data_IF_133273129606
#
_entry.id   IF_133273129606
#
_cell.length_a   1.000
_cell.length_b   1.000
_cell.length_c   1.000
_cell.angle_alpha   90.00
_cell.angle_beta   90.00
_cell.angle_gamma   90.00
#
_symmetry.space_group_name_H-M   'P 1'
#
loop_
_entity.id
_entity.type
_entity.pdbx_description
1 polymer ?
#
# COMPACT_ATOMS: atom_id res chain seq x y z
N UNK A 1 -6.44 6.89 -21.36
CA UNK A 1 -6.58 5.47 -21.83
C UNK A 1 -5.62 4.54 -20.78
N UNK A 2 -6.23 3.92 -20.28
CA UNK A 2 -5.04 2.72 -19.49
C UNK A 2 -3.92 1.89 -20.69
N UNK A 3 -2.97 2.15 -20.45
CA UNK A 3 -1.30 1.96 -21.11
C UNK A 3 -1.80 0.15 -20.91
N UNK A 4 -1.58 -0.58 -22.26
CA UNK A 4 -1.33 -2.10 -22.51
C UNK A 4 0.31 -2.43 -21.98
N UNK A 5 0.79 -1.87 -21.79
CA UNK A 5 2.08 -1.89 -21.97
C UNK A 5 2.76 -1.45 -20.33
N UNK A 6 1.96 -1.68 -19.21
CA UNK A 6 2.45 -1.47 -17.58
C UNK A 6 3.39 -2.88 -17.17
N UNK A 7 4.26 -2.25 -16.89
CA UNK A 7 5.12 -3.31 -16.14
C UNK A 7 4.45 -3.57 -15.00
N UNK A 8 4.77 -4.94 -14.33
CA UNK A 8 4.55 -6.08 -13.47
C UNK A 8 4.51 -5.26 -12.18
N UNK A 9 5.51 -4.23 -11.87
CA UNK A 9 5.56 -3.43 -10.88
C UNK A 9 4.38 -2.36 -10.75
N UNK A 10 3.96 -1.63 -12.00
CA UNK A 10 3.02 -0.55 -11.88
C UNK A 10 1.80 -1.83 -11.46
N UNK A 11 1.69 -2.94 -12.13
CA UNK A 11 0.27 -3.81 -11.92
C UNK A 11 -0.01 -4.09 -10.65
N UNK A 12 1.24 -4.46 -9.92
CA UNK A 12 0.96 -5.03 -8.50
C UNK A 12 0.58 -3.64 -7.67
N UNK A 13 1.19 -2.18 -7.77
CA UNK A 13 0.94 -1.37 -7.35
C UNK A 13 -1.03 -1.11 -7.30
N UNK A 14 -1.39 -1.19 -8.50
CA UNK A 14 -2.72 -0.68 -9.00
C UNK A 14 -3.15 -1.54 -8.07
N UNK A 15 -3.02 -2.94 -8.30
CA UNK A 15 -4.12 -3.99 -7.56
C UNK A 15 -3.86 -3.86 -5.93
N UNK A 16 -2.86 -3.03 -5.42
CA UNK A 16 -2.97 -2.86 -3.77
C UNK A 16 -3.82 -1.81 -3.47
N UNK A 17 -3.92 -1.05 -4.68
CA UNK A 17 -4.19 0.50 -4.32
C UNK A 17 -5.90 0.23 -4.19
N UNK A 18 -6.41 -0.83 -5.16
CA UNK A 18 -7.50 -1.04 -5.93
C UNK A 18 -8.34 -2.11 -4.35
N UNK A 19 -7.16 -2.78 -3.69
CA UNK A 19 -7.92 -3.25 -2.70
C UNK A 19 -7.77 -2.59 -1.35
N UNK A 20 -6.80 -1.21 -1.09
CA UNK A 20 -6.97 -0.15 0.56
C UNK A 20 -8.03 0.21 -0.19
N UNK A 21 -8.60 0.38 -1.18
CA UNK A 21 -9.72 1.58 -1.51
C UNK A 21 -10.61 0.89 -0.81
N UNK A 22 -10.91 -0.11 -0.48
CA UNK A 22 -11.77 -1.22 -0.10
C UNK A 22 -11.95 -0.78 1.95
N UNK A 23 -11.08 0.15 2.30
CA UNK A 23 -11.26 0.12 3.47
C UNK A 23 -12.23 1.48 3.49
N UNK A 24 -13.56 0.76 4.02
CA UNK A 24 -14.19 2.15 3.97
C UNK A 24 -15.14 2.31 5.24
N UNK A 25 -15.10 1.95 6.19
CA UNK A 25 -15.78 2.15 7.90
C UNK A 25 -16.03 1.14 8.19
N UNK A 26 -16.85 -0.23 7.15
CA UNK A 26 -17.67 -1.27 7.77
C UNK A 26 -16.88 -2.24 8.39
N UNK A 27 -17.31 -2.98 9.22
CA UNK A 27 -16.81 -4.22 9.92
C UNK A 27 -15.72 -4.69 8.41
N UNK A 28 -14.62 -5.35 8.93
CA UNK A 28 -14.02 -5.49 10.07
C UNK A 28 -13.00 -4.34 9.96
N UNK A 29 -13.47 -2.86 9.14
CA UNK A 29 -12.62 -1.94 9.11
C UNK A 29 -12.49 -0.57 9.96
N UNK A 30 -11.66 -0.17 10.82
CA UNK A 30 -11.73 0.81 11.77
C UNK A 30 -12.04 2.10 11.23
N UNK A 31 -11.13 2.31 9.70
CA UNK A 31 -11.41 3.67 9.22
C UNK A 31 -12.59 3.46 7.96
N UNK A 32 -11.94 4.94 6.76
CA UNK A 32 -12.71 4.81 6.28
C UNK A 32 -11.69 5.52 5.05
N UNK A 33 -11.12 4.81 4.21
CA UNK A 33 -10.56 6.35 3.52
C UNK A 33 -10.90 6.94 2.35
N UNK A 34 -12.00 6.83 2.10
CA UNK A 34 -13.12 7.49 1.16
C UNK A 34 -12.56 7.46 -0.29
N UNK A 35 -12.04 6.71 -0.52
CA UNK A 35 -11.01 5.80 -1.93
C UNK A 35 -10.13 6.60 -2.07
N UNK A 36 -9.95 7.22 -0.84
CA UNK A 36 -8.10 8.29 -1.16
C UNK A 36 -7.34 7.49 -1.40
N UNK A 37 -7.19 6.65 -2.04
CA UNK A 37 -5.78 5.80 -2.03
C UNK A 37 -5.44 6.04 -3.42
N UNK A 38 -3.81 6.45 -3.72
CA UNK A 38 -3.52 6.35 -4.77
C UNK A 38 -1.71 6.28 -5.35
N UNK A 39 -1.57 5.49 -6.43
CA UNK A 39 -0.45 4.62 -7.04
C UNK A 39 0.53 5.56 -6.99
N UNK A 40 0.54 6.84 -6.84
CA UNK A 40 1.92 7.66 -6.91
C UNK A 40 1.68 8.69 -5.55
N UNK A 41 3.44 9.61 -5.36
CA UNK A 41 3.38 9.71 -4.54
C UNK A 41 2.74 11.52 -4.55
N UNK A 42 2.00 11.76 -2.81
CA UNK A 42 1.34 13.12 -3.27
C UNK A 42 2.02 13.80 -2.09
N UNK A 43 2.41 15.08 -2.27
CA UNK A 43 3.27 15.96 -1.30
C UNK A 43 2.31 16.25 -0.09
N UNK A 44 2.75 16.29 1.60
CA UNK A 44 1.63 17.18 2.25
C UNK A 44 1.09 18.04 2.10
N UNK A 45 1.84 19.08 1.73
CA UNK A 45 0.92 20.61 1.17
C UNK A 45 0.27 20.39 0.34
N UNK A 46 0.13 19.25 -0.67
CA UNK A 46 -0.99 19.28 -1.82
C UNK A 46 -2.12 18.31 -1.40
N UNK A 47 -2.12 18.02 -0.05
CA UNK A 47 -3.37 17.16 0.10
C UNK A 47 -4.25 18.54 0.86
N UNK A 48 -5.70 17.85 0.38
CA UNK A 48 -6.61 18.71 0.95
C UNK A 48 -7.94 17.72 1.44
N UNK A 49 -7.99 16.34 1.43
CA UNK A 49 -8.84 15.47 1.74
C UNK A 49 -7.91 14.45 2.55
N UNK A 50 -8.00 14.54 3.62
CA UNK A 50 -7.56 13.36 4.55
C UNK A 50 -9.09 12.25 4.83
N UNK A 51 -8.46 10.95 5.22
CA UNK A 51 -6.96 10.64 5.38
C UNK A 51 -6.57 10.08 3.76
N UNK A 52 -5.60 10.09 3.68
CA UNK A 52 -4.53 10.02 2.33
C UNK A 52 -4.00 8.86 2.37
N UNK A 53 -3.38 8.06 1.47
CA UNK A 53 -3.03 6.97 1.09
C UNK A 53 -2.23 6.86 0.07
N UNK A 54 -0.82 6.80 0.02
CA UNK A 54 -0.16 6.81 -1.52
C UNK A 54 0.96 5.75 -1.27
N UNK A 55 0.76 4.54 -2.00
CA UNK A 55 1.50 3.58 -2.36
C UNK A 55 2.30 3.21 -3.98
N UNK A 56 3.94 3.54 -3.28
CA UNK A 56 4.72 3.67 -4.45
C UNK A 56 5.90 2.76 -4.24
N UNK A 57 6.02 2.29 -5.36
CA UNK A 57 6.88 1.25 -5.56
C UNK A 57 8.78 1.73 -5.53
N UNK A 58 9.24 1.50 -4.72
CA UNK A 58 10.43 1.42 -4.05
C UNK A 58 11.65 0.65 -5.05
N UNK A 59 12.70 0.16 -4.05
CA UNK A 59 13.68 -0.44 -5.15
C UNK A 59 13.14 -2.23 -5.16
N UNK A 60 14.17 -2.75 -5.96
CA UNK A 60 13.56 -4.09 -6.53
C UNK A 60 15.18 -5.05 -6.85
N UNK A 61 14.55 -5.87 -5.97
CA UNK A 61 16.25 -6.67 -6.34
C UNK A 61 15.98 -8.01 -6.56
N UNK A 62 16.73 -8.74 -7.23
CA UNK A 62 16.33 -10.04 -7.72
C UNK A 62 17.30 -11.18 -7.44
N UNK A 63 17.06 -12.24 -7.44
CA UNK A 63 17.69 -13.62 -6.87
C UNK A 63 17.63 -14.91 -7.54
N UNK A 64 18.82 -14.79 -8.38
CA UNK A 64 18.77 -15.71 -9.34
C UNK A 64 19.33 -17.55 -8.82
N UNK A 65 18.02 -18.23 -9.60
CA UNK A 65 18.31 -19.49 -8.92
C UNK A 65 18.70 -20.80 -10.05
N UNK A 66 19.86 -21.67 -9.23
CA UNK A 66 20.02 -22.44 -10.60
C UNK A 66 19.86 -23.04 -11.95
N UNK A 67 18.54 -23.18 -11.77
CA UNK A 67 17.79 -23.58 -12.54
C UNK A 67 16.99 -22.63 -13.33
N UNK A 68 17.54 -21.32 -13.59
CA UNK A 68 17.36 -20.11 -14.29
C UNK A 68 15.90 -19.62 -14.08
N UNK A 69 15.41 -19.76 -12.67
CA UNK A 69 14.62 -19.14 -11.76
C UNK A 69 14.89 -18.33 -11.31
N UNK A 70 14.26 -16.76 -11.03
CA UNK A 70 14.66 -15.72 -10.07
C UNK A 70 12.98 -15.70 -9.22
N UNK A 71 13.73 -15.06 -7.93
CA UNK A 71 12.96 -14.22 -7.25
C UNK A 71 13.08 -12.62 -7.19
N UNK A 72 11.80 -12.30 -7.71
CA UNK A 72 11.83 -10.66 -8.00
C UNK A 72 11.51 -10.18 -6.17
N UNK A 73 12.15 -9.35 -5.89
CA UNK A 73 11.59 -8.26 -4.41
C UNK A 73 11.30 -7.17 -4.68
N UNK A 74 10.01 -6.70 -4.50
CA UNK A 74 9.66 -5.34 -5.02
C UNK A 74 9.26 -4.59 -3.40
N UNK A 75 10.41 -3.89 -3.27
CA UNK A 75 9.51 -2.77 -2.09
C UNK A 75 8.84 -1.79 -2.21
N UNK A 76 7.44 -2.32 -1.64
CA UNK A 76 6.08 -0.93 -1.76
C UNK A 76 6.54 -0.14 -0.42
N UNK A 77 6.61 1.05 -0.45
CA UNK A 77 6.39 2.25 0.47
C UNK A 77 5.07 2.74 0.55
N UNK A 78 4.29 2.43 1.48
CA UNK A 78 2.93 2.65 1.69
C UNK A 78 2.82 4.36 2.43
N UNK A 79 2.45 5.39 2.22
CA UNK A 79 2.59 6.15 3.05
C UNK A 79 1.09 7.09 3.42
N UNK A 80 0.86 7.46 4.78
CA UNK A 80 -0.37 7.25 5.04
C UNK A 80 -0.72 9.05 5.81
N UNK A 81 -1.65 9.35 5.74
CA UNK A 81 -1.84 11.31 5.90
C UNK A 81 -3.27 11.16 6.71
N UNK A 82 -3.08 11.73 8.13
CA UNK A 82 -4.58 11.80 8.85
C UNK A 82 -4.88 13.26 9.68
N UNK A 83 -6.02 13.51 9.54
CA UNK A 83 -5.88 15.19 10.27
C UNK A 83 -6.81 14.82 11.39
N UNK A 84 -6.57 14.79 12.61
CA UNK A 84 -7.29 14.68 13.68
C UNK A 84 -6.98 15.93 15.08
N UNK A 85 -8.19 16.68 15.23
CA UNK A 85 -7.97 18.18 16.31
C UNK A 85 -8.01 17.14 17.46
N UNK A 86 -8.06 15.92 17.85
CA UNK A 86 -7.81 15.47 19.46
C UNK A 86 -6.76 14.83 19.25
N UNK A 87 -6.79 13.64 18.39
CA UNK A 87 -5.86 12.68 18.44
C UNK A 87 -5.49 12.02 17.21
N UNK A 88 -4.92 12.57 16.80
CA UNK A 88 -3.84 11.91 15.14
C UNK A 88 -3.27 10.99 15.20
N UNK A 89 -2.73 10.80 16.43
CA UNK A 89 -1.81 9.40 16.52
C UNK A 89 -3.02 8.12 16.20
N UNK A 90 -4.14 8.28 17.53
CA UNK A 90 -4.92 7.37 17.19
C UNK A 90 -5.15 7.23 15.89
N UNK A 91 -5.83 7.78 15.58
CA UNK A 91 -6.38 7.63 14.07
C UNK A 91 -5.72 6.96 13.21
N UNK A 92 -4.29 7.29 12.95
CA UNK A 92 -2.91 7.07 12.07
C UNK A 92 -3.21 5.40 12.85
N UNK A 93 -2.84 4.90 13.87
CA UNK A 93 -2.72 3.53 14.31
C UNK A 93 -4.02 3.10 13.98
N UNK A 94 -5.29 3.39 14.34
CA UNK A 94 -6.57 2.64 13.56
C UNK A 94 -6.43 2.60 11.78
N UNK A 95 -5.84 3.43 11.06
CA UNK A 95 -5.92 3.06 9.95
C UNK A 95 -4.73 2.16 9.15
N UNK A 96 -3.67 2.43 10.17
CA UNK A 96 -2.57 1.38 9.53
C UNK A 96 -2.88 0.06 9.78
N UNK A 97 -3.12 0.09 11.19
CA UNK A 97 -4.07 -1.53 11.83
C UNK A 97 -4.99 -2.17 10.52
N UNK A 98 -5.76 -1.03 9.47
CA UNK A 98 -6.26 -2.13 8.69
C UNK A 98 -5.89 -2.29 7.24
N UNK A 99 -4.71 -1.30 7.31
CA UNK A 99 -3.96 -1.31 5.76
C UNK A 99 -3.05 -2.68 6.10
N UNK A 100 -2.72 -3.36 7.34
CA UNK A 100 -2.13 -4.28 7.71
C UNK A 100 -2.66 -5.47 7.48
N UNK A 101 -4.30 -5.32 8.01
CA UNK A 101 -4.83 -6.59 7.35
C UNK A 101 -4.88 -6.77 6.02
N UNK A 102 -5.19 -5.69 4.95
CA UNK A 102 -5.57 -6.00 3.98
C UNK A 102 -4.35 -6.69 3.27
N UNK A 103 -3.25 -6.08 3.27
CA UNK A 103 -2.19 -7.02 3.42
C UNK A 103 -2.01 -8.27 3.69
N UNK A 104 -2.13 -8.49 5.07
CA UNK A 104 -1.89 -9.86 5.35
C UNK A 104 -3.21 -10.81 4.63
N UNK A 105 -4.31 -10.54 4.19
CA UNK A 105 -5.14 -10.98 3.51
C UNK A 105 -4.87 -11.33 2.24
N UNK A 106 -3.99 -10.34 1.55
CA UNK A 106 -3.49 -10.50 -0.18
C UNK A 106 -2.54 -10.65 0.04
N UNK A 107 -1.81 -11.85 0.75
CA UNK A 107 -0.07 -12.33 0.80
C UNK A 107 -0.35 -12.81 -0.95
N UNK A 108 -1.24 -13.57 -1.44
CA UNK A 108 -1.42 -13.91 -3.14
C UNK A 108 -2.00 -12.69 -3.36
N UNK A 109 -1.94 -11.68 -4.13
CA UNK A 109 -2.66 -10.68 -4.78
C UNK A 109 -2.12 -11.10 -6.40
N UNK A 110 -3.59 -11.14 -7.34
CA UNK A 110 -3.77 -11.17 -8.58
C UNK A 110 -3.51 -9.61 -9.27
N UNK A 111 -2.40 -9.74 -9.72
CA UNK A 111 -1.79 -8.13 -9.99
C UNK A 111 -2.11 -8.27 -12.04
N UNK A 112 -2.45 -9.02 -12.59
CA UNK A 112 -2.79 -9.57 -13.94
C UNK A 112 -3.87 -10.90 -14.14
N UNK A 113 -4.98 -10.41 -14.40
CA UNK A 113 -6.29 -11.52 -15.23
C UNK A 113 -6.39 -11.53 -16.41
N UNK A 114 -5.42 -10.93 -17.47
CA UNK A 114 -5.92 -10.66 -18.50
C UNK A 114 -5.58 -11.87 -19.44
N UNK A 115 -4.39 -13.02 -18.57
CA UNK A 115 -3.56 -13.77 -18.85
C UNK A 115 -4.20 -15.14 -18.04
N UNK A 116 -4.11 -16.00 -18.83
CA UNK A 116 -4.42 -17.65 -18.23
C UNK A 116 -2.98 -18.62 -18.21
N UNK A 117 -2.69 -19.02 -16.71
CA UNK A 117 -2.87 -18.47 -15.61
C UNK A 117 -3.24 -17.17 -15.29
N UNK A 118 -3.39 -16.63 -14.08
CA UNK A 118 -3.69 -15.39 -13.66
C UNK A 118 -2.18 -14.91 -13.08
N UNK A 119 -1.46 -13.99 -13.46
CA UNK A 119 -0.17 -13.90 -12.65
C UNK A 119 -0.48 -13.33 -11.59
N UNK A 120 0.24 -13.37 -10.39
CA UNK A 120 -0.06 -13.27 -8.82
C UNK A 120 1.60 -13.07 -8.03
N UNK A 121 0.94 -12.29 -6.75
CA UNK A 121 2.14 -12.46 -5.96
C UNK A 121 2.80 -13.42 -5.77
N UNK A 122 3.31 -13.68 -4.93
CA UNK A 122 3.82 -14.89 -4.15
C UNK A 122 3.82 -14.45 -2.42
N UNK A 123 4.10 -13.85 -2.10
CA UNK A 123 4.03 -12.72 -0.31
C UNK A 123 3.88 -11.93 -0.56
N UNK A 124 3.51 -11.18 0.41
CA UNK A 124 3.30 -9.23 0.41
C UNK A 124 3.81 -9.69 2.50
N UNK A 125 4.52 -8.80 2.82
CA UNK A 125 4.79 -9.09 4.17
C UNK A 125 4.82 -7.64 4.55
N UNK A 126 4.57 -6.84 5.21
CA UNK A 126 5.04 -5.86 6.26
C UNK A 126 6.03 -5.82 6.90
N UNK A 127 6.98 -5.14 6.48
CA UNK A 127 8.62 -5.39 7.23
C UNK A 127 8.94 -4.28 8.34
N UNK A 128 8.56 -2.97 8.18
CA UNK A 128 8.25 -2.33 9.31
C UNK A 128 7.24 -1.01 8.91
N UNK A 129 7.06 -0.01 10.08
CA UNK A 129 5.73 0.86 9.82
C UNK A 129 6.50 2.02 11.11
N UNK A 130 6.86 3.12 10.67
CA UNK A 130 6.73 4.22 11.30
C UNK A 130 6.24 5.10 11.44
N UNK A 131 6.32 6.03 12.20
CA UNK A 131 5.10 7.55 12.55
C UNK A 131 6.21 8.86 12.93
N UNK A 132 5.45 9.82 12.91
CA UNK A 132 5.60 10.92 13.09
C UNK A 132 5.81 11.09 14.38
N UNK A 133 5.49 10.23 15.53
CA UNK A 133 5.60 10.50 17.06
C UNK A 133 5.00 11.49 17.61
N UNK A 134 3.66 12.07 16.46
CA UNK A 134 2.82 13.44 16.93
C UNK A 134 3.13 14.94 16.85
N UNK A 135 4.57 14.42 16.50
CA UNK A 135 5.19 16.00 15.48
C UNK A 135 4.40 16.71 14.89
N UNK A 136 3.60 16.43 14.10
CA UNK A 136 3.25 17.50 13.44
C UNK A 136 1.77 17.39 13.74
N UNK A 137 1.40 17.25 14.86
CA UNK A 137 -0.17 17.50 15.22
C UNK A 137 -1.18 18.71 14.77
N UNK A 138 -2.03 19.27 14.08
CA UNK A 138 -3.30 17.73 14.21
C UNK A 138 -3.14 17.05 12.90
N UNK A 139 -2.21 16.96 12.23
CA UNK A 139 -1.25 15.86 11.57
C UNK A 139 -1.09 14.79 12.00
N UNK A 140 -1.02 13.51 11.44
CA UNK A 140 -0.31 12.48 11.67
C UNK A 140 0.36 11.77 10.57
N UNK A 141 1.30 11.54 10.43
CA UNK A 141 2.14 10.89 8.94
C UNK A 141 3.00 9.44 9.19
N UNK A 142 1.90 8.68 8.64
CA UNK A 142 3.01 6.91 8.68
C UNK A 142 3.78 6.35 7.58
N UNK A 143 5.03 5.87 7.77
CA UNK A 143 5.18 4.83 6.70
C UNK A 143 5.10 3.35 7.17
N UNK A 144 5.02 2.96 5.87
CA UNK A 144 5.06 1.19 6.25
C UNK A 144 5.54 0.81 4.95
N UNK A 145 6.70 0.22 5.22
CA UNK A 145 7.09 -0.50 3.89
C UNK A 145 6.92 -2.53 4.07
N UNK A 146 6.27 -2.40 2.52
CA UNK A 146 6.27 -3.75 2.34
C UNK A 146 7.02 -4.57 1.12
N UNK A 147 7.13 -6.01 1.50
CA UNK A 147 8.11 -6.84 0.74
C UNK A 147 7.23 -7.03 -0.39
N UNK A 148 7.39 -7.08 -1.89
CA UNK A 148 6.54 -8.18 -1.89
C UNK A 148 7.24 -8.83 -3.40
N UNK A 149 7.15 -10.23 -3.45
CA UNK A 149 7.54 -11.45 -4.09
C UNK A 149 7.09 -11.79 -5.04
N UNK A 150 7.52 -11.71 -6.14
CA UNK A 150 6.62 -11.89 -7.53
C UNK A 150 7.22 -12.68 -8.49
#
# INVERSE_FOLDING_TARGET
>A
MASQYRTARKKIVDALVDKLQKIDGNFPNNSNVFNNVHGSMIFLDEIQEFPKVCVVSGDETREYQPNEFKWRFLGLDIRVYVEDQEDPQEVLALLMEDIERVIDDNDVLIYDDTVSPNLTTTSLTLVSLSTDEGVLSPLGIGQMTVLCRY
#
